data_IF_942039704966
#
_entry.id   IF_942039704966
#
_cell.length_a   1.000
_cell.length_b   1.000
_cell.length_c   1.000
_cell.angle_alpha   90.00
_cell.angle_beta   90.00
_cell.angle_gamma   90.00
#
_symmetry.space_group_name_H-M   'P 1'
#
loop_
_entity.id
_entity.type
_entity.pdbx_description
1 polymer ?
#
# COMPACT_ATOMS: atom_id res chain seq x y z
N UNK A 1 41.92 -12.16 65.76
CA UNK A 1 41.07 -12.87 66.58
C UNK A 1 39.96 -11.20 66.14
N UNK A 2 38.82 -11.94 65.30
CA UNK A 2 37.59 -11.28 64.91
C UNK A 2 36.65 -10.16 65.67
N UNK A 3 36.64 -8.92 64.65
CA UNK A 3 35.44 -8.37 64.72
C UNK A 3 35.24 -8.09 63.78
N UNK A 4 33.65 -8.38 62.78
CA UNK A 4 33.09 -8.22 61.92
C UNK A 4 31.84 -7.04 62.48
N UNK A 5 31.62 -6.11 61.23
CA UNK A 5 30.58 -4.78 61.02
C UNK A 5 29.99 -5.24 59.89
N UNK A 6 28.64 -5.68 59.72
CA UNK A 6 27.70 -5.84 58.77
C UNK A 6 27.24 -4.06 58.46
N UNK A 7 27.77 -4.36 57.19
CA UNK A 7 26.55 -2.71 56.27
C UNK A 7 25.48 -3.62 55.64
N UNK A 8 24.73 -3.14 56.10
CA UNK A 8 23.46 -3.37 55.50
C UNK A 8 22.94 -3.27 53.69
N UNK A 9 22.38 -3.97 53.42
CA UNK A 9 22.30 -4.04 51.68
C UNK A 9 21.14 -2.63 51.33
N UNK A 10 21.10 -2.16 51.14
CA UNK A 10 20.25 -0.61 50.73
C UNK A 10 19.60 -1.42 49.13
N UNK A 11 18.20 -2.02 49.02
CA UNK A 11 17.99 -2.21 48.18
C UNK A 11 17.06 -1.05 46.97
N UNK A 12 18.24 -1.18 46.30
CA UNK A 12 17.27 -0.16 44.55
C UNK A 12 16.60 -0.60 44.37
N UNK A 13 15.34 -0.24 44.39
CA UNK A 13 13.87 -0.57 43.97
C UNK A 13 14.43 0.12 42.44
N UNK A 14 14.14 -0.50 41.62
CA UNK A 14 15.15 -0.88 40.13
C UNK A 14 13.35 -0.47 39.99
N UNK A 15 12.84 0.75 39.86
CA UNK A 15 11.66 1.64 39.14
C UNK A 15 11.65 1.17 37.22
N UNK A 16 11.24 -0.33 37.21
CA UNK A 16 10.65 -0.60 35.83
C UNK A 16 9.88 0.44 35.57
N UNK A 17 10.39 1.32 35.04
CA UNK A 17 8.95 2.52 33.91
C UNK A 17 9.44 1.40 32.52
N UNK A 18 7.70 0.78 32.60
CA UNK A 18 7.58 0.07 31.56
C UNK A 18 7.03 1.44 30.64
N UNK A 19 8.00 1.84 29.84
CA UNK A 19 7.54 2.85 28.95
C UNK A 19 7.25 2.08 27.63
N UNK A 20 6.38 1.93 26.60
CA UNK A 20 6.51 1.36 25.42
C UNK A 20 7.05 2.08 24.27
N UNK A 21 7.82 3.42 25.29
CA UNK A 21 8.26 3.64 23.75
C UNK A 21 9.66 3.43 23.65
N UNK A 22 10.29 2.78 24.39
CA UNK A 22 11.86 2.25 24.48
C UNK A 22 12.62 1.52 23.37
N UNK A 23 11.67 1.40 22.36
CA UNK A 23 11.79 0.49 20.99
C UNK A 23 11.52 1.63 19.63
N UNK A 24 11.18 2.67 19.56
CA UNK A 24 10.71 3.65 18.65
C UNK A 24 11.64 4.91 18.86
N UNK A 25 12.48 5.19 17.31
CA UNK A 25 13.13 6.20 17.19
C UNK A 25 12.82 7.62 17.50
N UNK A 26 13.34 8.67 17.86
CA UNK A 26 12.61 9.95 18.39
C UNK A 26 11.94 10.72 16.71
N UNK A 27 12.82 10.32 15.57
CA UNK A 27 12.12 10.38 14.73
C UNK A 27 10.69 10.00 14.00
N UNK A 28 10.30 8.48 14.44
CA UNK A 28 8.95 8.13 14.47
C UNK A 28 8.27 8.29 15.77
N UNK A 29 8.46 8.91 16.54
CA UNK A 29 7.44 9.68 17.71
C UNK A 29 7.25 10.93 17.07
N UNK A 30 8.20 12.02 16.72
CA UNK A 30 7.95 13.43 16.18
C UNK A 30 7.02 13.19 14.78
N UNK A 31 7.30 12.38 14.03
CA UNK A 31 6.25 12.06 12.58
C UNK A 31 5.17 11.80 13.54
N UNK A 32 4.85 10.35 14.61
CA UNK A 32 3.30 10.65 14.99
C UNK A 32 2.55 11.42 15.65
N UNK A 33 3.59 12.34 15.80
CA UNK A 33 2.54 13.73 17.25
C UNK A 33 2.94 14.59 16.22
N UNK A 34 3.21 14.69 14.82
CA UNK A 34 2.56 15.76 13.74
C UNK A 34 1.10 15.12 13.04
N UNK A 35 0.96 13.89 12.90
CA UNK A 35 0.58 13.63 12.20
C UNK A 35 -1.21 13.26 13.12
N UNK A 36 -0.85 13.68 14.17
CA UNK A 36 -2.35 13.66 15.06
C UNK A 36 -3.01 15.32 14.51
N UNK A 37 -2.38 16.02 13.70
CA UNK A 37 -2.97 17.79 13.64
C UNK A 37 -3.22 17.39 12.34
N UNK A 38 -3.15 16.25 11.37
CA UNK A 38 -3.07 16.24 9.82
C UNK A 38 -4.60 15.35 9.61
N UNK A 39 -5.29 16.24 9.14
CA UNK A 39 -6.72 14.99 8.59
C UNK A 39 -7.90 16.22 8.11
N UNK A 40 -8.95 16.08 7.93
CA UNK A 40 -9.98 17.00 7.46
C UNK A 40 -11.33 16.34 7.12
N UNK A 41 -12.20 17.08 6.43
CA UNK A 41 -13.46 16.04 5.48
C UNK A 41 -13.47 16.37 4.35
N UNK A 42 -12.43 16.74 3.89
CA UNK A 42 -12.39 17.16 2.16
C UNK A 42 -10.93 16.93 1.88
N UNK A 43 -10.70 17.10 0.87
CA UNK A 43 -9.11 16.73 0.47
C UNK A 43 -8.62 18.27 0.47
N UNK A 44 -9.20 19.77 0.00
CA UNK A 44 -8.94 20.59 0.53
C UNK A 44 -8.27 20.91 1.85
N UNK A 45 -9.47 20.39 2.97
CA UNK A 45 -8.58 20.48 4.50
C UNK A 45 -7.57 19.98 5.05
N UNK A 46 -7.68 18.20 4.22
CA UNK A 46 -6.19 17.40 4.49
C UNK A 46 -5.32 18.23 3.94
N UNK A 47 -4.91 18.57 2.61
CA UNK A 47 -4.18 19.37 1.88
C UNK A 47 -3.67 20.31 2.68
N UNK A 48 -4.47 21.23 3.15
CA UNK A 48 -4.41 22.85 4.07
C UNK A 48 -3.91 22.34 5.09
N UNK A 49 -3.95 21.12 5.99
CA UNK A 49 -3.38 20.21 7.27
C UNK A 49 -2.09 20.11 6.78
N UNK A 50 -1.64 19.69 5.78
CA UNK A 50 -0.55 18.67 5.60
C UNK A 50 0.53 20.09 5.52
N UNK A 51 0.04 21.42 4.47
CA UNK A 51 0.94 23.09 4.61
C UNK A 51 1.02 23.62 5.73
N UNK A 52 -0.06 23.61 6.65
CA UNK A 52 0.38 23.93 8.04
C UNK A 52 1.12 23.57 9.05
N UNK A 53 1.22 22.04 9.02
CA UNK A 53 1.81 20.78 9.37
C UNK A 53 3.45 21.05 8.86
N UNK A 54 3.83 21.85 8.06
CA UNK A 54 5.08 22.11 7.26
C UNK A 54 5.45 20.74 6.42
N UNK A 55 4.75 19.82 6.22
CA UNK A 55 5.15 18.43 5.71
C UNK A 55 5.04 18.65 4.42
N UNK A 56 3.90 19.92 4.04
CA UNK A 56 4.49 19.59 2.02
C UNK A 56 4.21 21.48 2.05
N UNK A 57 5.43 21.75 1.44
CA UNK A 57 6.51 22.71 1.23
C UNK A 57 6.02 23.72 -0.34
N UNK A 58 5.88 22.52 -0.97
CA UNK A 58 6.59 23.21 -2.45
C UNK A 58 5.25 23.33 -3.15
N UNK A 59 4.89 24.50 -3.54
CA UNK A 59 3.47 25.03 -3.99
C UNK A 59 2.85 24.03 -5.19
N UNK A 60 3.97 23.78 -6.30
CA UNK A 60 3.44 22.61 -7.10
C UNK A 60 2.84 21.22 -6.60
N UNK A 61 3.40 20.74 -5.89
CA UNK A 61 3.20 19.82 -5.00
C UNK A 61 1.82 19.92 -4.31
N UNK A 62 1.80 21.00 -3.53
CA UNK A 62 0.56 21.75 -3.13
C UNK A 62 -0.83 21.19 -4.31
N UNK A 63 -0.35 21.83 -5.18
CA UNK A 63 -0.95 22.16 -6.45
C UNK A 63 -1.91 20.51 -6.82
N UNK A 64 -0.69 19.53 -7.09
CA UNK A 64 -0.82 18.08 -7.15
C UNK A 64 -1.95 17.43 -6.44
N UNK A 65 -1.16 17.75 -5.38
CA UNK A 65 -2.37 17.08 -4.51
C UNK A 65 -3.86 17.87 -3.86
N UNK A 66 -3.67 18.66 -4.17
CA UNK A 66 -4.93 19.74 -4.36
C UNK A 66 -6.12 19.31 -5.73
N UNK A 67 -5.37 18.60 -6.58
CA UNK A 67 -6.07 18.56 -7.95
C UNK A 67 -6.45 16.67 -7.67
N UNK A 68 -5.92 16.17 -6.33
CA UNK A 68 -6.23 14.63 -6.66
C UNK A 68 -6.94 13.96 -5.37
N UNK A 69 -8.06 13.79 -5.47
CA UNK A 69 -8.95 13.88 -4.33
C UNK A 69 -8.83 12.46 -3.62
N UNK A 70 -8.30 12.10 -2.22
CA UNK A 70 -7.50 10.80 -2.32
C UNK A 70 -8.77 9.96 -1.37
N UNK A 71 -10.12 10.34 -1.78
CA UNK A 71 -11.18 9.76 -1.67
C UNK A 71 -11.66 8.20 -2.79
N UNK A 72 -10.89 9.52 -3.96
CA UNK A 72 -11.06 8.77 -5.33
C UNK A 72 -10.24 7.38 -5.38
N UNK A 73 -9.93 6.99 -4.51
CA UNK A 73 -8.29 6.30 -4.82
C UNK A 73 -8.90 4.87 -3.57
N UNK A 74 -9.61 5.21 -3.10
CA UNK A 74 -10.19 3.75 -2.07
C UNK A 74 -10.93 3.01 -2.84
N UNK A 75 -10.98 1.93 -2.25
CA UNK A 75 -11.48 0.32 -2.29
C UNK A 75 -13.21 0.24 -2.22
N UNK A 76 -13.16 1.14 -1.08
CA UNK A 76 -14.97 1.38 -0.94
C UNK A 76 -15.12 3.24 -0.54
N UNK A 77 -16.28 3.79 -0.71
CA UNK A 77 -16.57 4.55 0.24
C UNK A 77 -16.85 4.65 1.56
N UNK A 78 -15.91 5.29 2.10
CA UNK A 78 -16.02 5.67 3.61
C UNK A 78 -16.38 7.11 4.36
N UNK A 79 -16.53 7.03 5.17
CA UNK A 79 -17.36 8.64 5.53
C UNK A 79 -16.62 9.42 5.91
N UNK A 80 -16.54 11.13 5.14
CA UNK A 80 -15.26 11.96 4.82
C UNK A 80 -14.00 11.65 5.93
N UNK A 81 -14.77 11.97 7.72
CA UNK A 81 -13.78 11.64 8.59
C UNK A 81 -12.54 10.89 8.19
N UNK A 82 -12.93 9.76 7.83
CA UNK A 82 -12.28 8.33 7.56
C UNK A 82 -11.71 8.62 6.15
N UNK A 83 -12.00 9.09 5.52
CA UNK A 83 -11.13 9.05 4.09
C UNK A 83 -9.83 10.04 3.91
N UNK A 84 -10.57 11.31 4.45
CA UNK A 84 -9.32 12.04 4.74
C UNK A 84 -8.60 12.31 6.16
N UNK A 85 -8.59 11.04 6.89
CA UNK A 85 -7.38 10.90 7.82
C UNK A 85 -6.30 10.59 7.94
N UNK A 86 -5.20 11.18 8.27
CA UNK A 86 -4.18 10.99 8.10
C UNK A 86 -3.38 9.53 8.80
N UNK A 87 -4.45 8.23 8.58
CA UNK A 87 -3.95 7.37 8.83
C UNK A 87 -3.89 6.40 7.53
N UNK A 88 -3.48 5.07 7.51
CA UNK A 88 -3.55 3.92 6.42
C UNK A 88 -4.41 3.56 6.65
N UNK A 89 -5.30 2.73 4.76
CA UNK A 89 -7.14 2.46 4.90
C UNK A 89 -6.40 1.53 4.01
N UNK A 90 -7.39 0.35 4.66
CA UNK A 90 -7.20 -0.83 3.43
C UNK A 90 -7.37 -1.05 2.15
N UNK A 91 -6.88 -1.48 1.21
CA UNK A 91 -7.21 -1.76 0.23
C UNK A 91 -6.94 -3.15 -0.47
N UNK A 92 -7.61 -3.99 -0.36
CA UNK A 92 -7.70 -5.29 -0.51
C UNK A 92 -7.31 -6.03 0.55
N UNK A 93 -6.47 -7.20 0.60
CA UNK A 93 -6.45 -8.17 1.31
C UNK A 93 -5.18 -7.68 2.20
N UNK A 94 -3.84 -7.09 1.71
CA UNK A 94 -2.67 -7.12 2.15
C UNK A 94 -1.89 -5.82 2.30
N UNK A 95 -2.41 -4.57 1.64
CA UNK A 95 -2.46 -3.82 1.48
C UNK A 95 -3.04 -2.15 1.87
N UNK A 96 -2.33 -1.27 1.85
CA UNK A 96 -3.09 -0.11 2.30
C UNK A 96 -2.46 1.35 1.49
N UNK A 97 -3.37 1.83 1.77
CA UNK A 97 -3.56 3.35 0.95
C UNK A 97 -2.45 4.07 2.47
N UNK A 98 -1.24 4.32 1.93
CA UNK A 98 -0.58 5.08 2.95
C UNK A 98 -1.19 6.59 3.89
N UNK A 99 -0.74 6.56 4.99
CA UNK A 99 -0.66 8.33 5.44
C UNK A 99 -0.30 9.30 4.23
N UNK A 100 -1.45 10.23 4.68
CA UNK A 100 -1.54 11.79 3.18
C UNK A 100 -0.11 12.15 3.68
N UNK A 101 0.64 12.43 5.14
CA UNK A 101 1.83 12.50 5.53
C UNK A 101 3.19 12.00 4.76
N UNK A 102 2.79 10.61 4.90
CA UNK A 102 3.53 9.25 3.95
C UNK A 102 3.77 9.97 2.56
N UNK A 103 2.78 9.75 1.93
CA UNK A 103 2.74 10.17 0.37
C UNK A 103 3.54 11.89 0.27
N UNK A 104 2.93 12.48 0.99
CA UNK A 104 3.54 14.13 0.99
C UNK A 104 5.02 14.38 1.50
N UNK A 105 5.82 13.71 2.01
CA UNK A 105 7.11 13.53 2.59
C UNK A 105 8.04 12.98 1.50
N UNK A 106 7.50 11.55 0.82
CA UNK A 106 8.14 10.96 -0.11
C UNK A 106 7.91 11.88 -1.47
N UNK A 107 6.86 12.56 -1.71
CA UNK A 107 6.63 13.36 -2.91
C UNK A 107 7.84 14.41 -2.83
N UNK A 108 7.30 15.09 -1.37
CA UNK A 108 9.09 15.84 -1.74
C UNK A 108 10.48 15.91 -1.45
N UNK A 109 10.61 14.55 -0.89
CA UNK A 109 11.93 14.21 -1.38
C UNK A 109 12.35 14.07 -2.99
N UNK A 110 11.36 13.66 -3.41
CA UNK A 110 11.83 13.43 -4.76
C UNK A 110 11.24 14.02 -5.58
N UNK A 111 10.65 15.72 -5.60
CA UNK A 111 10.17 16.45 -5.87
C UNK A 111 11.08 17.23 -7.65
N UNK A 112 12.52 17.37 -7.05
CA UNK A 112 13.48 18.08 -7.94
C UNK A 112 13.93 16.74 -9.33
N UNK A 113 13.01 15.72 -8.81
CA UNK A 113 13.34 14.38 -10.13
C UNK A 113 11.86 14.35 -10.97
N UNK A 114 11.16 14.54 -10.23
CA UNK A 114 9.85 14.64 -11.46
C UNK A 114 9.45 16.00 -12.00
N UNK A 115 10.32 16.10 -12.45
CA UNK A 115 9.95 17.43 -13.50
C UNK A 115 8.89 17.09 -14.70
N UNK A 116 8.25 18.13 -15.44
CA UNK A 116 8.03 18.19 -16.71
C UNK A 116 8.96 16.97 -17.93
N UNK A 117 7.93 16.22 -18.09
CA UNK A 117 9.17 15.62 -19.19
C UNK A 117 9.61 14.29 -18.88
N UNK A 118 9.76 14.05 -17.21
CA UNK A 118 10.82 13.39 -16.49
C UNK A 118 9.68 11.47 -16.52
N UNK A 119 10.82 10.66 -16.79
CA UNK A 119 10.22 9.35 -16.43
C UNK A 119 10.23 8.55 -14.90
N UNK A 120 9.22 8.23 -14.66
CA UNK A 120 8.96 7.79 -13.09
C UNK A 120 8.15 6.61 -13.08
N UNK A 121 8.84 5.65 -11.77
CA UNK A 121 7.82 4.46 -11.37
C UNK A 121 8.07 4.16 -10.25
N UNK A 122 6.14 3.96 -9.41
CA UNK A 122 6.16 3.69 -8.63
C UNK A 122 5.91 2.20 -7.81
N UNK A 123 6.77 1.37 -7.13
CA UNK A 123 7.13 0.19 -7.29
C UNK A 123 5.98 -0.21 -6.01
N UNK A 124 5.08 -0.87 -5.72
CA UNK A 124 4.06 -1.08 -4.75
C UNK A 124 2.95 -0.17 -4.96
N UNK A 125 2.58 0.39 -5.79
CA UNK A 125 1.73 1.44 -6.24
C UNK A 125 0.03 0.86 -6.05
N UNK A 126 -0.15 -0.16 -5.27
CA UNK A 126 -1.42 -0.60 -4.79
C UNK A 126 -2.46 0.34 -5.14
N UNK A 127 -2.98 1.37 -4.40
CA UNK A 127 -4.45 2.00 -4.50
C UNK A 127 -3.72 3.24 -6.30
N UNK A 128 -2.75 3.75 -6.50
CA UNK A 128 -2.17 3.97 -7.54
C UNK A 128 -2.31 5.84 -6.98
N UNK A 129 -2.38 6.11 -6.40
CA UNK A 129 -2.24 7.61 -5.59
C UNK A 129 -1.31 8.49 -5.71
N UNK A 130 -0.29 7.57 -5.30
CA UNK A 130 1.01 8.16 -5.29
C UNK A 130 1.45 8.23 -7.10
N UNK A 131 1.54 7.20 -7.44
CA UNK A 131 1.47 7.15 -9.16
C UNK A 131 0.59 8.48 -9.79
N UNK A 132 -0.47 8.58 -9.68
CA UNK A 132 -1.21 9.64 -10.41
C UNK A 132 -0.18 10.98 -9.67
N UNK A 133 0.05 11.05 -8.32
CA UNK A 133 0.70 12.82 -8.28
C UNK A 133 1.80 12.32 -8.96
N UNK A 134 2.50 11.59 -8.94
CA UNK A 134 4.29 11.48 -9.68
C UNK A 134 3.36 12.13 -11.40
N UNK A 135 2.35 11.27 -12.02
CA UNK A 135 2.11 11.46 -13.38
C UNK A 135 1.70 12.93 -13.23
N UNK A 136 0.73 13.35 -12.18
CA UNK A 136 0.51 15.11 -12.41
C UNK A 136 1.79 16.13 -12.67
N UNK A 137 3.02 15.35 -12.08
CA UNK A 137 4.49 16.59 -11.70
C UNK A 137 5.05 16.26 -12.92
N UNK A 138 4.79 15.14 -13.46
CA UNK A 138 6.26 15.20 -14.68
C UNK A 138 5.61 15.47 -16.13
N UNK A 139 4.07 15.65 -15.67
CA UNK A 139 3.04 16.35 -16.95
C UNK A 139 2.93 15.18 -18.32
N UNK A 140 2.68 15.52 -19.29
CA UNK A 140 1.85 14.91 -20.05
C UNK A 140 3.12 14.62 -21.18
N UNK A 141 4.00 15.60 -21.08
CA UNK A 141 5.27 15.03 -21.62
C UNK A 141 6.19 13.93 -21.29
N UNK A 142 6.05 14.08 -19.99
CA UNK A 142 6.39 12.66 -19.15
C UNK A 142 5.64 11.30 -19.11
N UNK A 143 6.69 10.23 -18.73
CA UNK A 143 6.15 9.01 -18.36
C UNK A 143 5.69 8.19 -16.85
N UNK A 144 4.96 7.66 -16.30
CA UNK A 144 4.95 6.72 -15.00
C UNK A 144 4.67 5.71 -15.27
N UNK A 145 5.15 4.90 -14.84
CA UNK A 145 4.60 3.23 -14.92
C UNK A 145 4.40 3.09 -13.11
N UNK A 146 3.15 2.81 -12.98
CA UNK A 146 2.99 1.71 -11.39
C UNK A 146 2.75 0.38 -11.53
N UNK A 147 3.66 -0.15 -10.71
CA UNK A 147 4.21 -1.99 -10.82
C UNK A 147 3.57 -1.95 -9.34
N UNK A 148 2.79 -3.42 -9.14
CA UNK A 148 1.93 -4.09 -7.75
C UNK A 148 2.56 -5.65 -8.17
N UNK A 149 2.86 -6.31 -7.30
CA UNK A 149 2.74 -8.05 -7.44
C UNK A 149 1.11 -8.17 -7.41
N UNK A 150 0.29 -7.70 -6.68
CA UNK A 150 -1.12 -8.09 -6.66
C UNK A 150 -1.91 -7.62 -7.66
N UNK A 151 -2.45 -8.17 -9.20
CA UNK A 151 -2.98 -8.44 -10.12
C UNK A 151 -4.48 -7.38 -9.90
N UNK A 152 -5.27 -7.42 -8.39
CA UNK A 152 -6.22 -6.61 -8.44
C UNK A 152 -6.36 -5.04 -8.11
N UNK A 153 -4.76 -5.10 -7.58
CA UNK A 153 -4.60 -3.48 -7.42
C UNK A 153 -4.33 -3.09 -8.55
N UNK A 154 -3.23 -3.42 -9.46
CA UNK A 154 -3.71 -2.97 -11.04
C UNK A 154 -4.76 -2.67 -11.40
N UNK A 155 -6.02 -3.73 -10.93
CA UNK A 155 -7.40 -3.35 -11.75
C UNK A 155 -7.91 -2.19 -11.19
N UNK A 156 -7.79 -1.93 -9.59
CA UNK A 156 -8.33 -1.15 -8.99
C UNK A 156 -7.51 0.40 -9.36
N UNK A 157 -6.47 0.34 -9.12
CA UNK A 157 -5.08 1.67 -9.25
C UNK A 157 -5.93 1.83 -11.26
N UNK A 158 -6.29 1.55 -11.88
CA UNK A 158 -6.45 1.37 -13.33
C UNK A 158 -7.84 2.25 -13.05
N UNK A 159 -8.91 1.69 -12.15
CA UNK A 159 -10.06 2.49 -11.99
C UNK A 159 -9.92 3.36 -11.11
N UNK A 160 -9.01 4.09 -10.65
CA UNK A 160 -9.24 4.94 -9.59
C UNK A 160 -8.58 5.86 -10.54
N UNK A 161 -7.57 5.59 -11.30
CA UNK A 161 -6.93 6.53 -12.25
C UNK A 161 -8.03 7.73 -13.06
N UNK A 162 -9.19 6.64 -13.81
CA UNK A 162 -10.22 6.96 -14.28
C UNK A 162 -10.96 8.47 -14.25
N UNK A 163 -11.07 8.34 -12.63
CA UNK A 163 -11.92 9.26 -12.23
C UNK A 163 -11.45 10.20 -11.75
N UNK A 164 -10.29 10.43 -11.90
CA UNK A 164 -9.54 12.02 -11.78
C UNK A 164 -9.54 12.58 -13.50
N UNK A 165 -8.96 13.71 -13.42
CA UNK A 165 -8.82 14.38 -14.65
C UNK A 165 -7.49 14.21 -15.57
N UNK A 166 -7.01 13.36 -15.11
CA UNK A 166 -5.00 13.26 -15.53
C UNK A 166 -5.64 12.44 -17.03
N UNK A 167 -5.15 12.73 -17.60
CA UNK A 167 -5.07 11.84 -19.24
C UNK A 167 -5.06 10.37 -19.12
N UNK A 168 -6.01 9.54 -19.54
CA UNK A 168 -6.59 8.04 -19.30
C UNK A 168 -5.27 7.17 -19.93
N UNK A 169 -4.34 7.18 -20.15
CA UNK A 169 -2.87 6.81 -20.43
C UNK A 169 -1.56 7.58 -20.36
N UNK A 170 -1.95 8.72 -19.41
CA UNK A 170 -0.53 9.19 -18.56
C UNK A 170 -0.02 8.18 -17.58
N UNK A 171 -0.65 6.87 -17.39
CA UNK A 171 0.29 5.90 -16.37
C UNK A 171 -0.14 4.72 -16.99
N UNK A 172 1.33 4.06 -16.83
CA UNK A 172 1.57 2.57 -17.43
C UNK A 172 1.50 1.34 -16.49
N UNK A 173 0.37 0.47 -16.00
CA UNK A 173 0.25 -0.62 -15.46
C UNK A 173 1.13 -1.89 -15.73
N UNK A 174 1.98 -2.39 -14.75
CA UNK A 174 2.48 -3.61 -14.56
C UNK A 174 1.94 -4.33 -13.36
N UNK A 175 2.14 -5.77 -13.35
CA UNK A 175 2.36 -7.02 -12.59
C UNK A 175 4.22 -7.01 -12.51
N UNK A 176 4.11 -7.18 -11.32
CA UNK A 176 5.53 -7.41 -11.14
C UNK A 176 5.57 -8.94 -10.76
N UNK A 177 6.64 -9.74 -11.44
CA UNK A 177 7.07 -11.16 -10.90
C UNK A 177 7.53 -11.32 -9.58
N UNK A 178 7.11 -11.25 -8.69
CA UNK A 178 7.77 -11.45 -7.46
C UNK A 178 8.68 -10.52 -7.05
N UNK A 179 10.08 -10.24 -6.68
CA UNK A 179 11.32 -9.50 -6.58
C UNK A 179 11.81 -8.96 -7.91
N UNK A 180 10.83 -9.12 -9.06
CA UNK A 180 11.89 -8.49 -10.02
C UNK A 180 10.45 -7.13 -10.25
N UNK A 181 10.70 -6.26 -10.05
CA UNK A 181 10.20 -5.00 -9.66
C UNK A 181 10.23 -3.95 -10.79
N UNK A 182 11.78 -4.08 -11.16
CA UNK A 182 11.77 -3.33 -12.35
C UNK A 182 12.66 -4.33 -13.77
N UNK A 183 12.15 -3.67 -15.08
CA UNK A 183 12.91 -4.95 -16.15
C UNK A 183 14.03 -4.59 -16.37
N UNK A 184 14.91 -5.50 -16.70
CA UNK A 184 15.75 -5.36 -17.00
C UNK A 184 16.32 -4.14 -18.28
N UNK A 185 17.01 -3.24 -18.30
CA UNK A 185 17.31 -2.37 -19.48
C UNK A 185 16.28 -1.22 -19.36
N UNK A 186 15.36 -1.08 -18.48
CA UNK A 186 14.88 0.01 -18.13
C UNK A 186 15.88 1.09 -17.34
N UNK A 187 15.49 2.25 -17.28
CA UNK A 187 16.00 3.31 -16.62
C UNK A 187 15.20 4.65 -16.60
N UNK A 188 14.58 5.70 -15.35
CA UNK A 188 14.12 6.20 -14.86
C UNK A 188 14.75 7.41 -14.21
N UNK A 189 14.73 8.35 -14.21
CA UNK A 189 14.65 9.92 -13.45
C UNK A 189 14.24 9.72 -12.07
N UNK A 190 12.85 8.96 -12.05
CA UNK A 190 12.35 9.43 -10.59
C UNK A 190 12.19 7.60 -10.12
N UNK A 191 12.13 7.09 -9.14
CA UNK A 191 12.12 5.61 -8.49
C UNK A 191 11.66 5.85 -7.19
N UNK A 192 10.11 5.31 -6.95
CA UNK A 192 9.88 4.68 -5.68
C UNK A 192 9.77 3.67 -5.38
N UNK A 193 9.66 3.27 -4.29
CA UNK A 193 9.60 1.89 -3.76
C UNK A 193 9.10 1.95 -2.40
N UNK A 194 7.21 1.94 -2.89
CA UNK A 194 6.61 1.85 -1.57
C UNK A 194 6.57 0.55 -0.46
N UNK A 195 7.12 -0.49 -0.71
CA UNK A 195 7.50 -1.66 0.11
C UNK A 195 8.89 -1.38 0.92
N UNK A 196 9.06 -2.11 1.81
CA UNK A 196 10.57 -2.51 2.51
C UNK A 196 11.40 -3.33 1.55
N UNK A 197 12.62 -2.89 1.10
CA UNK A 197 13.52 -4.09 0.81
C UNK A 197 14.61 -4.74 1.95
N UNK A 198 15.38 -5.91 1.74
CA UNK A 198 16.11 -6.14 3.03
C UNK A 198 17.71 -5.82 3.04
N UNK A 199 17.79 -5.53 1.95
CA UNK A 199 19.37 -5.44 1.67
C UNK A 199 19.75 -4.26 0.90
N UNK A 200 21.06 -3.56 1.24
CA UNK A 200 21.80 -2.85 0.30
C UNK A 200 21.70 -3.27 -1.29
N UNK A 201 22.48 -4.58 -1.21
CA UNK A 201 22.82 -5.01 -2.27
C UNK A 201 21.22 -4.53 -3.22
N UNK A 202 19.62 -4.66 -2.83
CA UNK A 202 18.79 -4.45 -3.63
C UNK A 202 18.35 -3.33 -3.70
N UNK A 203 18.88 -2.10 -2.73
CA UNK A 203 18.99 -1.05 -2.75
C UNK A 203 19.77 -0.42 -4.26
N UNK A 204 20.98 -0.78 -4.07
CA UNK A 204 22.36 -0.92 -5.55
C UNK A 204 21.39 -1.25 -6.35
N UNK A 205 21.00 -2.58 -6.46
CA UNK A 205 20.39 -2.96 -7.80
C UNK A 205 19.42 -1.89 -8.75
N UNK A 206 18.45 -1.34 -7.52
CA UNK A 206 17.58 -0.40 -7.90
C UNK A 206 18.22 0.97 -8.40
N UNK A 207 18.84 0.95 -7.57
CA UNK A 207 19.49 2.61 -7.85
C UNK A 207 20.58 2.14 -9.44
N UNK A 208 20.87 1.38 -9.30
CA UNK A 208 21.37 0.99 -10.62
C UNK A 208 20.32 1.71 -11.94
N UNK A 209 19.37 1.68 -12.04
CA UNK A 209 18.23 1.97 -13.17
C UNK A 209 17.92 3.32 -12.83
N UNK A 210 18.65 3.81 -12.14
CA UNK A 210 18.55 5.65 -12.01
C UNK A 210 19.13 6.11 -13.86
N UNK A 211 18.42 6.93 -14.13
CA UNK A 211 18.99 8.37 -15.46
C UNK A 211 20.29 8.79 -14.32
N UNK A 212 21.23 9.80 -15.22
CA UNK A 212 22.01 10.67 -14.30
C UNK A 212 21.01 12.35 -14.05
N UNK A 213 21.14 11.85 -12.69
CA UNK A 213 20.62 13.27 -12.23
C UNK A 213 19.25 12.83 -11.00
N UNK A 214 18.96 11.33 -12.00
CA UNK A 214 17.64 10.70 -11.20
C UNK A 214 17.89 10.39 -9.28
N UNK A 215 16.74 10.20 -8.77
CA UNK A 215 16.22 10.24 -7.29
C UNK A 215 15.10 9.30 -7.05
N UNK A 216 15.97 8.25 -6.56
CA UNK A 216 15.06 6.85 -6.01
C UNK A 216 14.88 7.09 -4.09
N UNK A 217 13.79 6.91 -4.05
CA UNK A 217 13.57 6.59 -2.42
C UNK A 217 12.64 5.60 -2.29
N UNK A 218 13.02 4.87 -1.13
CA UNK A 218 12.67 3.41 -0.92
C UNK A 218 12.98 3.00 0.79
N UNK A 219 12.42 2.39 1.89
CA UNK A 219 12.45 2.10 2.84
C UNK A 219 13.60 0.29 3.06
N UNK A 220 15.06 0.58 3.87
CA UNK A 220 15.39 -0.50 3.91
C UNK A 220 15.32 -0.95 5.38
N UNK A 221 15.00 -1.96 5.34
CA UNK A 221 14.80 -3.01 6.36
C UNK A 221 13.93 -4.32 6.68
N UNK A 222 13.99 -5.35 7.90
CA UNK A 222 12.99 -6.35 7.84
C UNK A 222 11.76 -5.92 7.70
N UNK A 223 10.75 -6.56 7.37
CA UNK A 223 9.08 -6.37 7.62
C UNK A 223 8.63 -6.94 8.80
N UNK A 224 7.58 -5.68 9.87
CA UNK A 224 7.34 -5.94 11.30
C UNK A 224 8.89 -5.45 11.68
N UNK A 225 9.81 -5.23 11.40
CA UNK A 225 10.74 -3.99 12.18
C UNK A 225 10.80 -2.33 11.39
N UNK A 226 11.22 -1.50 12.44
CA UNK A 226 11.42 -0.27 11.92
C UNK A 226 12.27 -0.07 11.07
N UNK A 227 11.91 0.35 9.85
CA UNK A 227 12.53 0.43 8.35
C UNK A 227 13.26 1.79 8.57
N UNK A 228 14.56 2.09 7.50
CA UNK A 228 15.24 3.27 7.36
C UNK A 228 14.86 3.71 5.94
N UNK A 229 13.86 4.68 5.98
CA UNK A 229 13.94 5.25 4.58
C UNK A 229 15.37 5.87 4.06
N UNK A 230 15.31 5.43 2.86
CA UNK A 230 16.72 5.91 1.89
C UNK A 230 16.33 7.06 0.95
N UNK A 231 16.92 7.87 0.63
CA UNK A 231 17.26 8.66 -0.17
C UNK A 231 18.13 8.50 -1.12
N UNK A 232 18.25 8.46 -2.36
CA UNK A 232 19.60 7.83 -3.34
C UNK A 232 19.50 8.99 -4.20
N UNK A 233 20.77 9.49 -4.67
CA UNK A 233 20.72 10.21 -6.33
C UNK A 233 21.86 9.78 -7.01
N UNK A 234 21.76 9.78 -8.43
CA UNK A 234 22.70 9.56 -9.43
C UNK A 234 22.90 10.85 -9.52
N UNK A 235 24.73 11.52 -9.04
CA UNK A 235 24.95 12.39 -10.47
C UNK A 235 24.99 12.24 -11.71
N UNK A 236 25.07 13.63 -12.49
CA UNK A 236 25.58 13.44 -14.01
C UNK A 236 26.31 12.74 -14.32
N UNK A 237 27.85 12.49 -13.40
CA UNK A 237 28.88 11.85 -13.49
C UNK A 237 28.29 10.21 -13.29
N UNK A 238 27.46 9.52 -12.79
CA UNK A 238 26.59 8.52 -12.63
C UNK A 238 27.25 8.17 -11.30
N UNK A 239 27.64 9.47 -9.95
CA UNK A 239 28.22 8.74 -8.43
C UNK A 239 26.75 8.68 -8.37
N UNK A 240 26.40 7.45 -6.72
CA UNK A 240 25.15 7.37 -6.58
C UNK A 240 25.58 7.73 -5.01
N UNK A 241 24.44 8.87 -4.36
CA UNK A 241 24.89 9.50 -3.15
C UNK A 241 23.76 9.00 -2.12
N UNK A 242 24.20 8.40 -0.59
CA UNK A 242 22.88 7.86 -0.17
C UNK A 242 22.73 8.15 1.49
N UNK A 243 21.54 8.52 1.45
CA UNK A 243 21.26 9.29 2.70
C UNK A 243 19.97 8.77 3.58
N UNK A 244 20.43 8.58 4.93
CA UNK A 244 19.07 8.42 5.66
C UNK A 244 18.44 9.55 6.23
N UNK A 245 17.02 9.25 6.03
CA UNK A 245 15.79 10.40 5.93
C UNK A 245 15.23 10.66 7.36
N UNK A 246 14.77 9.20 7.54
CA UNK A 246 13.73 9.17 8.82
C UNK A 246 13.83 7.74 8.44
N UNK A 247 12.66 7.41 9.78
CA UNK A 247 12.35 5.77 10.06
C UNK A 247 11.10 5.78 9.29
N UNK A 248 10.41 4.71 8.85
CA UNK A 248 9.02 4.22 8.68
C UNK A 248 8.82 2.84 8.65
N UNK A 249 7.26 3.16 8.60
CA UNK A 249 6.72 1.40 8.78
C UNK A 249 6.24 0.81 7.18
N UNK A 250 6.79 0.47 6.65
CA UNK A 250 6.53 -0.11 4.93
C UNK A 250 6.20 -1.57 4.98
N UNK A 251 4.84 -1.82 4.34
CA UNK A 251 4.90 -3.49 3.98
C UNK A 251 6.19 -4.19 3.07
N UNK A 252 6.30 -5.27 3.30
CA UNK A 252 7.68 -5.88 2.94
C UNK A 252 7.34 -6.00 1.01
N UNK A 253 8.36 -5.99 0.55
CA UNK A 253 8.01 -6.71 -0.92
C UNK A 253 8.43 -8.25 -1.03
N UNK A 254 7.35 -8.98 -1.35
CA UNK A 254 7.15 -10.14 -1.33
C UNK A 254 7.53 -10.82 -2.77
N UNK A 255 7.94 -12.10 -2.01
CA UNK A 255 8.99 -13.11 -3.21
C UNK A 255 6.97 -13.65 -4.27
N UNK A 256 6.33 -13.61 -3.71
CA UNK A 256 4.83 -13.93 -4.48
C UNK A 256 3.44 -13.37 -4.29
N UNK A 257 2.83 -13.30 -5.13
CA UNK A 257 1.66 -12.41 -4.47
C UNK A 257 0.62 -12.94 -3.89
N UNK A 258 -0.12 -12.85 -2.91
CA UNK A 258 -0.42 -13.36 -1.37
C UNK A 258 -1.51 -13.56 -2.42
N UNK A 259 -2.18 -14.90 -2.15
CA UNK A 259 -3.53 -15.62 -2.79
C UNK A 259 -4.14 -14.75 -2.00
N UNK A 260 -5.68 -14.16 -2.57
CA UNK A 260 -6.75 -13.54 -2.34
C UNK A 260 -7.43 -14.30 -1.10
N UNK A 261 -7.18 -13.67 0.17
CA UNK A 261 -7.81 -14.36 1.52
C UNK A 261 -9.13 -14.18 0.77
N UNK A 262 -9.76 -15.32 0.42
CA UNK A 262 -11.23 -15.73 0.53
C UNK A 262 -12.16 -14.59 0.72
N UNK A 263 -12.60 -13.15 0.07
CA UNK A 263 -13.32 -12.38 0.86
C UNK A 263 -14.53 -13.16 1.39
N UNK A 264 -15.29 -13.02 2.28
CA UNK A 264 -16.15 -13.75 2.70
C UNK A 264 -17.46 -13.52 1.89
N UNK A 265 -17.72 -14.47 0.87
CA UNK A 265 -18.74 -13.77 0.16
C UNK A 265 -20.09 -13.36 0.87
N UNK A 266 -20.50 -12.20 0.32
CA UNK A 266 -21.66 -11.61 1.37
C UNK A 266 -22.46 -12.01 0.88
N UNK A 267 -23.55 -12.04 2.09
CA UNK A 267 -24.82 -13.39 1.31
C UNK A 267 -25.21 -13.39 0.43
N UNK A 268 -25.25 -12.27 -0.48
CA UNK A 268 -26.35 -12.23 -1.69
C UNK A 268 -25.08 -12.90 -2.80
N UNK A 269 -23.72 -12.95 -2.68
CA UNK A 269 -23.21 -13.34 -3.89
C UNK A 269 -22.78 -15.28 -3.48
N UNK A 270 -23.13 -15.20 -1.97
CA UNK A 270 -23.23 -16.66 -1.38
C UNK A 270 -24.59 -17.46 -2.17
N UNK A 271 -25.64 -16.75 -2.03
CA UNK A 271 -26.85 -16.87 -2.37
C UNK A 271 -26.74 -17.04 -3.98
N UNK A 272 -26.49 -16.20 -4.61
CA UNK A 272 -26.32 -16.09 -6.31
C UNK A 272 -25.54 -17.72 -6.77
N UNK A 273 -24.22 -17.60 -5.98
CA UNK A 273 -23.32 -19.26 -6.40
C UNK A 273 -24.09 -20.19 -5.64
N UNK A 274 -24.37 -20.47 -4.58
CA UNK A 274 -25.14 -21.88 -4.38
C UNK A 274 -26.69 -21.60 -5.22
N UNK A 275 -27.28 -20.87 -6.05
CA UNK A 275 -28.33 -21.17 -6.48
C UNK A 275 -28.17 -21.69 -8.70
N UNK A 276 -26.44 -21.08 -8.75
CA UNK A 276 -26.11 -21.61 -9.68
C UNK A 276 -25.51 -22.77 -10.02
N UNK A 277 -24.77 -23.33 -9.04
CA UNK A 277 -23.84 -24.26 -8.36
C UNK A 277 -25.63 -25.69 -8.38
N UNK A 278 -26.75 -24.97 -7.88
CA UNK A 278 -27.79 -26.01 -7.73
C UNK A 278 -28.71 -26.06 -8.91
N UNK A 279 -28.68 -25.06 -10.29
CA UNK A 279 -29.73 -25.28 -11.83
C UNK A 279 -28.23 -25.83 -12.31
N UNK A 280 -27.43 -26.15 -12.06
CA UNK A 280 -26.06 -26.75 -12.84
C UNK A 280 -26.08 -28.32 -12.82
N UNK A 281 -25.94 -28.47 -11.15
CA UNK A 281 -26.30 -30.15 -10.68
C UNK A 281 -28.00 -30.38 -11.18
N UNK A 282 -28.77 -29.78 -11.49
CA UNK A 282 -30.29 -30.41 -12.14
C UNK A 282 -30.03 -30.52 -13.27
N UNK A 283 -29.05 -29.93 -13.75
CA UNK A 283 -29.34 -29.55 -15.15
C UNK A 283 -28.35 -31.47 -15.75
N UNK A 284 -27.36 -31.16 -14.87
CA UNK A 284 -26.54 -32.57 -15.28
C UNK A 284 -26.73 -33.97 -14.85
N UNK A 285 -27.93 -33.76 -13.46
CA UNK A 285 -28.89 -34.99 -13.03
C UNK A 285 -30.13 -35.40 -14.26
N UNK A 286 -30.66 -34.13 -14.76
CA UNK A 286 -32.25 -34.35 -16.17
C UNK A 286 -30.97 -34.81 -17.37
N UNK A 287 -30.08 -34.56 -17.47
CA UNK A 287 -29.22 -34.67 -18.90
C UNK A 287 -28.34 -36.89 -18.47
N UNK A 288 -28.53 -37.16 -17.35
CA UNK A 288 -28.14 -38.86 -16.63
C UNK A 288 -29.09 -39.21 -16.84
N UNK A 289 -30.24 -38.88 -16.03
CA UNK A 289 -31.17 -40.12 -15.79
C UNK A 289 -32.73 -39.42 -16.33
N UNK A 290 -32.90 -38.64 -17.39
CA UNK A 290 -34.22 -38.20 -18.31
C UNK A 290 -35.28 -38.09 -17.60
N UNK A 291 -35.11 -37.51 -15.77
CA UNK A 291 -35.82 -36.79 -15.57
C UNK A 291 -35.83 -35.64 -14.37
N UNK A 292 -36.57 -34.45 -13.94
CA UNK A 292 -36.08 -33.50 -13.18
C UNK A 292 -35.95 -34.31 -12.19
N UNK A 293 -34.90 -33.82 -11.38
CA UNK A 293 -34.73 -34.18 -9.68
C UNK A 293 -35.80 -34.28 -8.86
N UNK A 294 -36.09 -35.24 -8.18
CA UNK A 294 -37.27 -34.93 -7.17
C UNK A 294 -36.14 -34.82 -5.39
N UNK A 295 -37.25 -34.25 -4.92
CA UNK A 295 -36.41 -34.06 -3.39
C UNK A 295 -35.55 -35.42 -2.74
N UNK A 296 -36.52 -36.70 -3.08
CA UNK A 296 -35.28 -37.61 -2.39
C UNK A 296 -33.80 -37.67 -3.38
N UNK A 297 -33.87 -37.68 -4.37
CA UNK A 297 -33.08 -37.46 -5.09
C UNK A 297 -32.00 -36.43 -5.02
N UNK A 298 -32.12 -34.96 -4.62
CA UNK A 298 -31.47 -34.19 -3.62
C UNK A 298 -30.93 -34.73 -2.82
N UNK A 299 -31.50 -35.18 -1.93
CA UNK A 299 -31.50 -35.87 -0.61
C UNK A 299 -29.84 -36.95 0.02
N UNK A 300 -30.16 -37.50 -1.93
CA UNK A 300 -29.30 -39.04 -1.89
C UNK A 300 -28.20 -38.97 -2.03
N UNK A 301 -27.82 -37.57 -3.11
CA UNK A 301 -26.68 -37.19 -3.84
C UNK A 301 -26.27 -36.07 -3.15
N UNK A 302 -24.68 -36.62 -2.28
CA UNK A 302 -23.82 -35.73 -1.41
C UNK A 302 -23.73 -34.18 -1.61
N UNK A 303 -23.25 -33.98 -3.24
CA UNK A 303 -23.57 -32.54 -3.44
C UNK A 303 -24.85 -31.82 -3.66
N UNK A 304 -25.48 -32.50 -3.68
CA UNK A 304 -27.15 -31.66 -4.20
C UNK A 304 -27.52 -31.39 -2.66
N UNK A 305 -27.47 -32.71 -1.59
CA UNK A 305 -27.90 -32.02 -0.12
C UNK A 305 -26.97 -31.27 0.50
N UNK A 306 -26.04 -31.04 -0.06
CA UNK A 306 -24.92 -29.88 0.90
C UNK A 306 -25.31 -28.51 0.34
N UNK A 307 -25.01 -28.22 -0.98
CA UNK A 307 -25.69 -27.34 -1.79
C UNK A 307 -27.65 -26.54 -1.48
N UNK A 308 -28.14 -27.54 -1.26
CA UNK A 308 -29.37 -27.26 -0.73
C UNK A 308 -29.72 -26.70 1.17
N UNK A 309 -28.35 -27.70 1.89
CA UNK A 309 -28.61 -26.90 2.93
C UNK A 309 -28.12 -25.72 3.45
N UNK A 310 -26.88 -25.65 2.50
CA UNK A 310 -26.07 -24.16 2.57
C UNK A 310 -26.96 -23.04 1.92
N UNK A 311 -27.69 -23.35 1.21
CA UNK A 311 -29.25 -22.32 0.38
C UNK A 311 -30.29 -22.14 1.40
N UNK A 312 -30.51 -23.23 2.19
CA UNK A 312 -31.57 -23.13 3.25
C UNK A 312 -31.63 -22.66 4.41
N UNK A 313 -29.81 -22.75 5.15
CA UNK A 313 -29.50 -21.38 6.11
C UNK A 313 -29.59 -20.14 5.71
N UNK A 314 -28.95 -19.84 4.45
CA UNK A 314 -28.78 -18.50 4.25
C UNK A 314 -30.52 -17.67 4.34
N UNK A 315 -31.38 -18.45 4.29
CA UNK A 315 -32.85 -17.74 4.14
C UNK A 315 -33.53 -17.54 5.31
N UNK A 316 -33.05 -18.04 6.16
CA UNK A 316 -33.61 -17.86 7.54
C UNK A 316 -32.92 -16.39 7.96
#
# INVERSE_FOLDING_TARGET
MVMLFRASAVHRVLRRSFSVLNGMSDDLLISMNMGHSIGGTSQRSLVDSLIKAGVLNTPRVQEAFHSLDRGDFLLQAVAPEEAYANRPIKIGTIATISTSQQHAQVIELLESHLQPGNSAIDVGCGSGYLTAVMAHLVGESGSVTGVDIVPSLIELSTKNIAKTKLPKNSIKWETSQGKQILRPGTSFDCIHVGVAVESMEAVDAIAAQLNPNGGLVVALGYAGAEQTLLKVTKSASGELTKRAVMSVLCQPLLDEAPLPLALPETRTEKLQRLQSELEAWKNDFTAKHGHNPTREDMLKDPLSKQLFSEFAALRK
#
